data_IF_286912566109
#
_entry.id   IF_286912566109
#
_cell.length_a   1.000
_cell.length_b   1.000
_cell.length_c   1.000
_cell.angle_alpha   90.00
_cell.angle_beta   90.00
_cell.angle_gamma   90.00
#
_symmetry.space_group_name_H-M   'P 1'
#
loop_
_entity.id
_entity.type
_entity.pdbx_description
1 polymer ?
#
# COMPACT_ATOMS: atom_id res chain seq x y z
N UNK A 1 20.28 -2.32 -5.39
CA UNK A 1 18.94 -1.75 -6.63
C UNK A 1 18.29 -0.80 -6.38
N UNK A 2 18.43 0.57 -7.27
CA UNK A 2 17.72 1.71 -7.75
C UNK A 2 16.56 1.14 -7.25
N UNK A 3 15.48 2.17 -6.66
CA UNK A 3 14.10 1.91 -6.06
C UNK A 3 13.78 3.35 -7.42
N UNK A 4 12.82 2.89 -7.90
CA UNK A 4 12.42 4.23 -9.10
C UNK A 4 10.86 4.23 -8.74
N UNK A 5 9.97 4.85 -8.57
CA UNK A 5 8.28 4.86 -8.90
C UNK A 5 8.30 5.45 -10.57
N UNK A 6 6.91 4.77 -10.76
CA UNK A 6 6.53 4.91 -11.93
C UNK A 6 5.40 4.42 -12.32
N UNK A 7 4.06 5.23 -12.60
CA UNK A 7 2.65 5.05 -12.53
C UNK A 7 2.24 5.18 -11.33
N UNK A 8 3.15 5.20 -10.28
CA UNK A 8 2.22 5.47 -8.76
C UNK A 8 2.74 3.67 -8.15
N UNK A 9 3.56 2.93 -8.73
CA UNK A 9 4.02 1.62 -9.00
C UNK A 9 5.83 1.76 -8.39
N UNK A 10 6.14 0.78 -7.50
CA UNK A 10 7.86 0.51 -7.35
C UNK A 10 8.38 -0.39 -7.94
N UNK A 11 8.93 0.32 -8.89
CA UNK A 11 10.35 -0.28 -9.87
C UNK A 11 11.98 -0.34 -9.03
N UNK A 12 11.89 -2.22 -9.27
CA UNK A 12 13.08 -1.86 -8.85
C UNK A 12 14.03 -2.20 -10.14
N UNK A 13 15.19 -1.27 -10.01
CA UNK A 13 16.27 -2.33 -11.56
C UNK A 13 18.02 -2.77 -11.01
N UNK A 14 17.85 -3.82 -11.60
CA UNK A 14 19.19 -4.43 -11.30
C UNK A 14 20.07 -4.65 -12.23
N UNK A 15 20.88 -3.72 -12.96
CA UNK A 15 21.95 -4.33 -13.98
C UNK A 15 22.44 -5.32 -13.96
N UNK A 16 22.42 -5.82 -15.13
CA UNK A 16 23.24 -7.69 -15.52
C UNK A 16 24.30 -7.35 -16.00
N UNK A 17 25.34 -7.21 -15.65
CA UNK A 17 26.72 -7.34 -16.08
C UNK A 17 26.88 -8.41 -17.10
N UNK A 18 27.09 -8.39 -18.72
CA UNK A 18 27.58 -9.33 -19.44
C UNK A 18 28.55 -9.57 -19.77
N UNK A 19 28.89 -11.25 -19.10
CA UNK A 19 29.79 -12.41 -19.61
C UNK A 19 29.94 -11.90 -20.99
N UNK A 20 30.55 -12.42 -21.64
CA UNK A 20 31.34 -13.02 -22.55
C UNK A 20 30.58 -13.16 -23.72
N UNK A 21 29.78 -14.81 -23.37
CA UNK A 21 28.91 -16.37 -23.68
C UNK A 21 27.35 -15.52 -24.27
N UNK A 22 26.93 -14.82 -24.71
CA UNK A 22 25.95 -15.07 -24.96
C UNK A 22 25.32 -14.61 -26.73
N UNK A 23 25.63 -15.43 -27.36
CA UNK A 23 25.03 -15.49 -28.82
C UNK A 23 23.56 -14.63 -29.15
N UNK A 24 23.65 -13.78 -29.79
CA UNK A 24 22.02 -12.64 -30.16
C UNK A 24 21.54 -13.73 -31.46
N UNK A 25 20.66 -14.72 -31.34
CA UNK A 25 20.23 -15.28 -32.39
C UNK A 25 18.53 -14.20 -32.75
N UNK A 26 19.33 -14.03 -34.30
CA UNK A 26 18.26 -14.38 -35.46
C UNK A 26 16.53 -13.52 -34.89
N UNK A 27 16.59 -12.24 -35.26
CA UNK A 27 15.47 -11.69 -34.99
C UNK A 27 14.34 -11.03 -36.06
N UNK A 28 13.24 -11.87 -35.57
CA UNK A 28 12.15 -11.32 -37.60
C UNK A 28 11.58 -10.41 -36.74
N UNK A 29 11.37 -9.04 -37.32
CA UNK A 29 9.84 -8.16 -37.17
C UNK A 29 8.92 -8.29 -38.08
N UNK A 30 7.74 -8.10 -37.88
CA UNK A 30 6.55 -8.51 -38.43
C UNK A 30 6.44 -7.33 -39.17
N UNK A 31 6.77 -6.83 -40.00
CA UNK A 31 6.84 -5.91 -40.71
C UNK A 31 7.97 -5.97 -42.04
N UNK A 32 8.02 -6.39 -43.65
CA UNK A 32 8.54 -6.23 -44.67
C UNK A 32 10.04 -5.46 -44.75
N UNK A 33 10.17 -5.49 -43.60
CA UNK A 33 12.09 -5.04 -43.49
C UNK A 33 12.64 -6.06 -42.41
N UNK A 34 13.43 -6.97 -43.49
CA UNK A 34 14.46 -7.61 -42.78
C UNK A 34 15.18 -7.01 -42.57
N UNK A 35 15.80 -6.60 -41.52
CA UNK A 35 17.38 -6.28 -40.78
C UNK A 35 17.99 -7.26 -41.22
N UNK A 36 18.90 -7.44 -42.15
CA UNK A 36 20.83 -8.48 -42.01
C UNK A 36 21.39 -7.84 -40.73
N UNK A 37 21.71 -9.01 -39.96
CA UNK A 37 22.62 -8.42 -38.87
C UNK A 37 24.24 -8.83 -39.51
N UNK A 38 24.83 -7.74 -40.15
CA UNK A 38 25.90 -6.98 -40.44
C UNK A 38 26.97 -6.16 -39.63
N UNK A 39 27.35 -7.15 -38.53
CA UNK A 39 28.42 -6.64 -37.92
C UNK A 39 28.52 -5.17 -37.42
N UNK A 40 27.69 -5.05 -36.21
CA UNK A 40 28.37 -4.06 -34.94
C UNK A 40 27.54 -3.67 -34.23
N UNK A 41 26.55 -4.44 -33.55
CA UNK A 41 25.60 -4.00 -32.50
C UNK A 41 25.90 -3.69 -30.94
N UNK A 42 26.10 -2.56 -30.71
CA UNK A 42 26.92 -2.56 -29.18
C UNK A 42 25.62 -2.97 -28.42
N UNK A 43 25.62 -3.20 -27.25
CA UNK A 43 24.46 -3.78 -25.89
C UNK A 43 25.06 -2.53 -25.20
N UNK A 44 23.93 -1.78 -24.77
CA UNK A 44 24.16 -0.44 -24.16
C UNK A 44 23.40 -0.68 -22.56
N UNK A 45 22.76 -1.90 -22.35
CA UNK A 45 22.23 -2.05 -21.46
C UNK A 45 21.20 -3.53 -21.39
N UNK A 46 21.73 -4.22 -20.39
CA UNK A 46 20.96 -5.63 -19.86
C UNK A 46 20.85 -5.67 -18.84
N UNK A 47 19.50 -5.41 -18.39
CA UNK A 47 18.80 -5.22 -17.03
C UNK A 47 17.54 -6.23 -16.65
N UNK A 48 17.28 -6.53 -15.19
CA UNK A 48 15.79 -7.14 -14.75
C UNK A 48 15.48 -5.31 -14.05
N UNK A 49 14.11 -5.27 -14.31
CA UNK A 49 13.36 -4.79 -14.31
C UNK A 49 12.02 -5.20 -13.62
N UNK A 50 11.96 -4.92 -12.31
CA UNK A 50 11.20 -5.83 -11.76
C UNK A 50 9.70 -4.55 -10.68
N UNK A 51 8.57 -5.03 -11.60
CA UNK A 51 7.36 -3.81 -11.03
C UNK A 51 6.87 -4.36 -10.07
N UNK A 52 6.26 -3.68 -8.96
CA UNK A 52 5.11 -4.26 -8.07
C UNK A 52 3.89 -4.47 -8.68
N UNK A 53 3.24 -5.05 -8.83
CA UNK A 53 1.83 -5.11 -9.19
C UNK A 53 0.56 -5.39 -7.77
N UNK A 54 -0.35 -5.11 -7.79
CA UNK A 54 -1.19 -5.79 -6.59
C UNK A 54 -0.54 -5.53 -5.38
N UNK A 55 0.58 -4.72 -5.31
CA UNK A 55 1.26 -4.85 -4.23
C UNK A 55 2.12 -5.81 -3.65
N UNK A 56 1.62 -7.64 -3.79
CA UNK A 56 2.14 -8.65 -3.56
C UNK A 56 2.42 -9.45 -4.91
N UNK A 57 2.15 -9.33 -5.91
CA UNK A 57 3.18 -9.85 -7.44
C UNK A 57 3.93 -8.75 -7.92
N UNK A 58 5.49 -9.31 -8.37
CA UNK A 58 6.34 -8.95 -8.79
C UNK A 58 6.07 -9.23 -10.02
N UNK A 59 6.36 -8.41 -10.76
CA UNK A 59 6.27 -8.90 -12.32
C UNK A 59 7.94 -8.36 -12.65
N UNK A 60 8.85 -9.51 -12.71
CA UNK A 60 10.13 -8.64 -13.06
C UNK A 60 10.03 -9.55 -14.65
N UNK A 61 11.05 -8.38 -15.44
CA UNK A 61 11.78 -8.38 -16.63
C UNK A 61 12.34 -8.32 -17.29
N UNK A 62 12.79 -9.19 -17.91
CA UNK A 62 15.02 -9.04 -18.19
C UNK A 62 14.50 -8.04 -19.88
N UNK A 63 14.75 -6.79 -19.82
CA UNK A 63 15.16 -5.71 -20.91
C UNK A 63 16.73 -5.85 -21.44
N UNK A 64 16.84 -5.74 -22.76
CA UNK A 64 18.33 -5.88 -23.26
C UNK A 64 17.83 -4.52 -23.80
N UNK A 65 18.65 -3.51 -24.20
CA UNK A 65 19.22 -2.97 -24.96
C UNK A 65 20.28 -2.06 -25.66
N UNK A 66 20.06 -2.28 -27.22
CA UNK A 66 21.17 -2.35 -28.00
C UNK A 66 20.88 -1.24 -29.10
N UNK A 67 22.26 -0.49 -29.54
CA UNK A 67 21.99 0.04 -30.60
C UNK A 67 22.53 -0.25 -31.85
N UNK A 68 22.05 0.03 -32.90
CA UNK A 68 23.00 -0.23 -33.93
C UNK A 68 23.19 0.87 -35.13
N UNK A 69 24.64 0.82 -35.50
CA UNK A 69 25.42 2.02 -36.80
C UNK A 69 24.13 2.83 -37.28
N UNK A 70 24.34 3.85 -36.71
CA UNK A 70 22.78 4.79 -37.42
C UNK A 70 22.33 5.42 -36.22
N UNK A 71 22.85 5.42 -34.90
CA UNK A 71 21.70 6.47 -34.05
C UNK A 71 20.42 5.98 -33.50
N UNK A 72 20.30 4.66 -34.02
CA UNK A 72 18.59 3.95 -33.86
C UNK A 72 19.55 3.21 -32.39
N UNK A 73 18.26 3.45 -31.31
CA UNK A 73 18.19 1.93 -30.13
C UNK A 73 16.60 0.99 -30.11
N UNK A 74 17.11 0.44 -29.95
CA UNK A 74 16.33 -0.98 -29.59
C UNK A 74 16.11 -1.56 -28.29
N UNK A 75 15.23 -1.70 -27.84
CA UNK A 75 14.77 -2.62 -26.38
C UNK A 75 13.88 -3.95 -26.74
N UNK A 76 14.29 -4.95 -26.55
CA UNK A 76 13.39 -5.92 -26.25
C UNK A 76 13.61 -6.66 -24.26
N UNK A 77 11.99 -7.18 -24.35
CA UNK A 77 12.15 -8.12 -23.36
C UNK A 77 12.04 -9.17 -23.47
N UNK A 78 13.41 -10.39 -22.76
CA UNK A 78 13.85 -11.50 -23.40
C UNK A 78 13.12 -12.77 -22.12
N UNK A 79 12.78 -12.15 -21.24
CA UNK A 79 12.16 -13.39 -20.24
C UNK A 79 11.22 -12.54 -19.28
N UNK A 80 9.86 -13.02 -18.73
CA UNK A 80 9.22 -12.51 -17.79
C UNK A 80 9.14 -13.60 -16.71
N UNK A 81 8.95 -13.34 -15.41
CA UNK A 81 8.80 -14.10 -14.23
C UNK A 81 7.76 -13.11 -13.10
N UNK A 82 6.82 -13.98 -12.69
CA UNK A 82 6.05 -13.05 -12.02
C UNK A 82 5.92 -14.39 -10.45
N UNK A 83 6.07 -13.28 -9.42
CA UNK A 83 6.42 -14.03 -8.11
C UNK A 83 5.31 -13.49 -6.74
N UNK A 84 5.06 -13.92 -6.12
CA UNK A 84 4.09 -13.71 -5.12
C UNK A 84 5.18 -13.28 -3.83
N UNK A 85 5.02 -12.20 -3.75
CA UNK A 85 6.21 -11.92 -2.26
C UNK A 85 5.31 -12.75 -1.20
N UNK A 86 6.72 -13.44 -0.31
CA UNK A 86 6.05 -13.78 0.64
C UNK A 86 5.80 -12.71 2.47
N UNK A 87 4.63 -12.86 1.88
CA UNK A 87 4.05 -11.57 2.80
C UNK A 87 2.84 -11.87 4.20
N UNK A 88 3.44 -11.14 5.32
CA UNK A 88 2.56 -11.61 6.70
C UNK A 88 0.85 -11.26 6.48
N UNK A 89 0.36 -11.22 5.08
CA UNK A 89 -0.82 -10.47 4.42
C UNK A 89 -2.36 -11.96 4.58
N UNK A 90 -1.38 -13.33 4.57
CA UNK A 90 -2.71 -14.16 4.46
C UNK A 90 -1.80 -14.72 5.93
N UNK A 91 -1.51 -14.58 7.04
CA UNK A 91 -1.35 -15.67 7.75
C UNK A 91 -0.83 -16.91 7.11
N UNK A 92 -0.99 -18.09 7.59
CA UNK A 92 -0.41 -19.47 7.02
C UNK A 92 -0.51 -19.47 5.81
N UNK A 93 -1.81 -18.71 4.88
CA UNK A 93 -2.53 -19.06 3.71
C UNK A 93 -1.90 -18.23 2.66
N UNK A 94 -0.53 -17.60 2.65
CA UNK A 94 -0.04 -17.02 1.57
C UNK A 94 0.85 -17.79 0.67
N UNK A 95 1.42 -18.89 1.58
CA UNK A 95 1.97 -20.40 0.95
C UNK A 95 1.07 -21.07 0.74
N UNK A 96 -0.47 -21.23 0.53
CA UNK A 96 -1.37 -22.01 -0.28
C UNK A 96 -1.71 -21.30 -1.81
N UNK A 97 -1.24 -20.32 -2.65
CA UNK A 97 -1.49 -19.50 -3.26
C UNK A 97 -0.29 -19.41 -4.52
N UNK A 98 -0.79 -19.55 -5.95
CA UNK A 98 0.64 -18.81 -6.63
C UNK A 98 -0.16 -18.03 -8.08
N UNK A 99 1.22 -17.67 -8.86
CA UNK A 99 0.05 -17.07 -9.92
C UNK A 99 0.30 -18.41 -10.87
N UNK A 100 -0.48 -18.39 -11.91
CA UNK A 100 -0.83 -19.57 -12.93
C UNK A 100 0.36 -19.52 -13.77
N UNK A 101 0.93 -19.95 -14.33
CA UNK A 101 2.04 -20.77 -15.11
C UNK A 101 1.58 -19.84 -16.48
N UNK A 102 0.41 -20.02 -16.65
CA UNK A 102 -0.38 -19.86 -17.84
C UNK A 102 -0.55 -18.37 -18.27
N UNK A 103 -0.86 -17.87 -16.94
CA UNK A 103 -0.59 -16.12 -16.96
C UNK A 103 0.90 -15.39 -17.46
N UNK A 104 1.92 -15.92 -16.99
CA UNK A 104 3.24 -16.30 -16.81
C UNK A 104 3.36 -16.10 -18.55
N UNK A 105 3.36 -17.26 -19.54
CA UNK A 105 3.65 -17.66 -20.41
C UNK A 105 2.91 -16.70 -21.54
N UNK A 106 1.71 -16.74 -21.13
CA UNK A 106 1.18 -15.50 -22.07
C UNK A 106 1.59 -14.39 -22.58
N UNK A 107 1.90 -13.61 -21.15
CA UNK A 107 2.57 -12.36 -20.98
C UNK A 107 4.23 -12.20 -21.30
N UNK A 108 4.72 -13.25 -21.45
CA UNK A 108 6.07 -13.87 -22.14
C UNK A 108 5.96 -13.24 -23.86
N UNK A 109 4.95 -14.24 -24.59
CA UNK A 109 4.62 -14.36 -25.61
C UNK A 109 3.51 -12.69 -26.10
N UNK A 110 3.19 -12.06 -25.20
CA UNK A 110 2.62 -10.87 -25.65
C UNK A 110 4.06 -9.82 -26.12
N UNK A 111 5.01 -10.06 -24.89
CA UNK A 111 6.07 -8.81 -24.45
C UNK A 111 7.56 -9.34 -25.42
N UNK A 112 7.27 -10.43 -25.86
CA UNK A 112 8.72 -10.77 -26.43
C UNK A 112 8.63 -10.86 -28.22
N UNK A 113 7.34 -10.50 -28.89
CA UNK A 113 6.96 -10.44 -29.59
C UNK A 113 7.08 -8.70 -30.72
N UNK A 114 7.72 -8.12 -29.55
CA UNK A 114 7.92 -6.80 -29.87
C UNK A 114 9.30 -6.04 -29.53
N UNK A 115 10.04 -6.29 -30.74
CA UNK A 115 11.11 -5.19 -30.42
C UNK A 115 10.99 -3.77 -30.54
N UNK A 116 11.06 -3.06 -29.48
CA UNK A 116 10.56 -1.73 -29.80
C UNK A 116 11.96 -1.18 -30.64
N UNK A 117 11.85 -0.02 -31.65
CA UNK A 117 12.40 1.12 -31.83
C UNK A 117 12.36 2.39 -30.39
N UNK A 118 13.75 2.71 -30.11
CA UNK A 118 13.57 3.51 -29.28
C UNK A 118 13.57 5.23 -30.29
N UNK A 119 12.20 6.06 -29.82
CA UNK A 119 12.14 7.26 -30.60
C UNK A 119 13.73 8.06 -29.59
N UNK A 120 14.48 7.84 -30.53
CA UNK A 120 16.10 8.84 -29.55
C UNK A 120 16.90 9.49 -30.96
N UNK A 121 16.98 10.96 -30.83
CA UNK A 121 17.74 11.13 -31.83
C UNK A 121 19.42 11.60 -31.21
N UNK A 122 20.59 10.34 -31.53
CA UNK A 122 21.45 10.84 -30.88
C UNK A 122 22.30 12.16 -31.41
N UNK A 123 22.49 12.47 -30.76
CA UNK A 123 23.34 13.89 -31.06
C UNK A 123 24.48 13.79 -31.73
N UNK A 124 24.76 13.26 -32.46
CA UNK A 124 26.19 12.97 -33.16
C UNK A 124 27.26 13.99 -33.15
N UNK A 125 28.24 14.03 -31.40
CA UNK A 125 29.05 14.28 -31.37
C UNK A 125 30.39 13.90 -31.67
N UNK A 126 31.01 13.31 -32.58
CA UNK A 126 32.27 12.87 -32.69
C UNK A 126 32.85 11.01 -32.73
N UNK A 127 33.64 11.20 -33.43
CA UNK A 127 34.10 9.93 -33.87
C UNK A 127 34.44 9.49 -32.02
N UNK A 128 34.09 7.85 -32.26
CA UNK A 128 35.11 7.04 -31.06
C UNK A 128 34.07 7.46 -30.09
N UNK A 129 32.97 7.73 -29.68
CA UNK A 129 32.83 7.86 -27.86
C UNK A 129 31.80 6.20 -27.93
N UNK A 130 31.30 5.57 -27.25
CA UNK A 130 30.86 4.60 -26.92
C UNK A 130 29.51 5.16 -26.88
N UNK A 131 28.53 4.60 -27.50
CA UNK A 131 27.01 5.45 -27.30
C UNK A 131 26.24 4.72 -25.85
N UNK A 132 26.46 5.70 -24.98
CA UNK A 132 26.22 5.20 -23.73
C UNK A 132 24.42 6.14 -23.56
N UNK A 133 23.87 5.25 -22.66
CA UNK A 133 22.21 6.27 -22.29
C UNK A 133 22.55 7.30 -21.12
N UNK A 134 22.00 8.28 -21.18
CA UNK A 134 22.40 8.84 -20.12
C UNK A 134 21.70 8.75 -19.53
N UNK A 135 21.27 8.64 -17.70
CA UNK A 135 20.16 8.17 -16.67
C UNK A 135 19.16 8.66 -16.61
N UNK A 136 18.76 9.85 -17.15
CA UNK A 136 17.56 10.11 -18.13
C UNK A 136 16.77 9.02 -19.01
N UNK A 137 17.50 9.06 -19.85
CA UNK A 137 17.04 8.03 -21.20
C UNK A 137 16.67 7.07 -21.00
N UNK A 138 18.17 6.27 -19.83
CA UNK A 138 17.68 4.62 -19.21
C UNK A 138 16.43 4.92 -18.41
N UNK A 139 16.25 5.85 -17.80
CA UNK A 139 14.96 5.96 -16.46
C UNK A 139 13.75 5.97 -17.71
N UNK A 140 13.53 6.54 -18.47
CA UNK A 140 12.59 6.85 -19.17
C UNK A 140 12.23 5.46 -20.24
N UNK A 141 13.18 4.86 -20.76
CA UNK A 141 13.10 3.73 -20.86
C UNK A 141 12.89 2.42 -20.28
N UNK A 142 13.07 2.77 -19.20
CA UNK A 142 12.80 1.30 -18.07
C UNK A 142 11.00 1.94 -17.60
N UNK A 143 10.80 3.00 -17.39
CA UNK A 143 9.42 3.14 -17.68
C UNK A 143 8.66 2.90 -18.02
N UNK A 144 8.43 2.72 -19.61
CA UNK A 144 7.97 2.31 -20.90
C UNK A 144 7.68 0.78 -20.54
N UNK A 145 9.19 0.26 -20.09
CA UNK A 145 9.57 -1.31 -19.85
C UNK A 145 8.76 -1.80 -19.09
N UNK A 146 8.31 -0.96 -18.15
CA UNK A 146 7.60 -1.30 -16.48
C UNK A 146 6.01 -1.41 -16.90
N UNK A 147 5.56 -0.17 -17.49
CA UNK A 147 4.46 0.22 -18.05
C UNK A 147 3.72 -0.90 -18.87
N UNK A 148 4.39 -1.79 -19.94
CA UNK A 148 4.31 -2.52 -20.66
C UNK A 148 3.85 -3.96 -20.14
N UNK A 149 4.64 -4.26 -19.49
CA UNK A 149 4.91 -4.99 -18.73
C UNK A 149 3.71 -5.48 -17.58
N UNK A 150 3.05 -4.28 -16.62
CA UNK A 150 1.69 -4.59 -16.57
C UNK A 150 0.91 -4.30 -17.19
N UNK A 151 0.58 -3.58 -18.25
CA UNK A 151 -0.59 -3.86 -19.37
C UNK A 151 -0.71 -4.70 -19.94
N UNK A 152 0.07 -5.63 -20.15
CA UNK A 152 0.27 -6.85 -20.67
C UNK A 152 -0.27 -7.82 -19.89
N UNK A 153 0.13 -7.65 -18.56
CA UNK A 153 0.02 -8.89 -17.17
C UNK A 153 -1.09 -8.22 -16.90
N UNK A 154 -1.92 -7.36 -16.94
CA UNK A 154 -3.16 -7.03 -16.97
C UNK A 154 -4.26 -7.08 -17.27
N UNK A 155 -3.95 -7.42 -19.02
CA UNK A 155 -4.89 -7.52 -19.77
C UNK A 155 -5.00 -9.37 -20.13
N UNK A 156 -4.15 -10.35 -19.82
CA UNK A 156 -3.80 -11.73 -19.54
C UNK A 156 -4.91 -12.09 -18.33
N UNK A 157 -4.92 -11.01 -17.36
CA UNK A 157 -5.80 -11.44 -16.52
C UNK A 157 -6.71 -11.49 -16.52
N UNK A 158 -7.78 -10.08 -17.06
CA UNK A 158 -8.86 -9.97 -17.57
C UNK A 158 -9.18 -10.63 -18.44
N UNK A 159 -8.85 -10.92 -19.22
CA UNK A 159 -8.70 -12.37 -20.36
C UNK A 159 -9.49 -13.59 -19.33
N UNK A 160 -8.69 -14.04 -18.69
CA UNK A 160 -8.97 -14.75 -18.02
C UNK A 160 -9.69 -14.85 -17.26
N UNK A 161 -10.46 -13.96 -16.54
CA UNK A 161 -11.51 -13.70 -15.80
C UNK A 161 -12.84 -13.95 -16.71
N UNK A 162 -12.64 -13.25 -18.00
CA UNK A 162 -13.54 -12.69 -19.07
C UNK A 162 -14.33 -14.21 -19.58
N UNK A 163 -13.01 -15.34 -19.54
CA UNK A 163 -13.06 -16.71 -20.12
C UNK A 163 -13.43 -17.38 -19.18
N UNK A 164 -13.72 -17.22 -17.87
CA UNK A 164 -13.96 -17.94 -17.03
C UNK A 164 -15.05 -18.78 -16.86
N UNK A 165 -16.15 -19.38 -15.87
CA UNK A 165 -17.38 -19.92 -15.75
C UNK A 165 -18.05 -19.34 -14.68
N UNK A 166 -17.14 -18.60 -13.68
CA UNK A 166 -17.96 -17.79 -12.82
C UNK A 166 -18.68 -17.04 -13.19
N UNK A 167 -19.88 -16.86 -13.19
CA UNK A 167 -20.68 -15.43 -13.79
C UNK A 167 -20.59 -14.54 -12.70
N UNK A 168 -20.40 -14.85 -11.57
CA UNK A 168 -19.96 -13.83 -9.79
C UNK A 168 -19.14 -12.59 -10.70
N UNK A 169 -17.57 -13.73 -10.88
CA UNK A 169 -16.40 -12.55 -10.99
C UNK A 169 -16.33 -11.80 -11.87
N UNK A 170 -17.17 -12.47 -13.40
CA UNK A 170 -17.54 -11.52 -14.73
C UNK A 170 -18.24 -10.06 -14.10
N UNK A 171 -19.36 -10.51 -13.16
CA UNK A 171 -20.28 -9.16 -13.06
C UNK A 171 -19.55 -7.96 -12.44
N UNK A 172 -19.03 -8.52 -10.82
CA UNK A 172 -17.70 -7.89 -10.32
C UNK A 172 -16.61 -7.05 -10.78
N UNK A 173 -16.19 -7.36 -11.50
CA UNK A 173 -15.01 -7.02 -12.70
C UNK A 173 -15.64 -5.92 -13.54
N UNK A 174 -16.91 -6.50 -14.20
CA UNK A 174 -17.50 -4.93 -14.69
C UNK A 174 -18.18 -3.79 -13.90
N UNK A 175 -18.13 -4.24 -12.90
CA UNK A 175 -19.04 -2.82 -12.01
C UNK A 175 -17.13 -2.30 -11.13
N UNK A 176 -16.65 -3.29 -10.87
CA UNK A 176 -15.27 -2.44 -10.30
C UNK A 176 -14.11 -1.97 -11.42
N UNK A 177 -13.76 -2.34 -12.62
CA UNK A 177 -13.54 -1.16 -13.72
C UNK A 177 -13.46 -0.17 -13.96
N UNK A 178 -14.91 0.54 -13.45
CA UNK A 178 -15.13 1.84 -13.31
C UNK A 178 -14.12 2.68 -12.49
N UNK A 179 -13.64 1.79 -11.51
CA UNK A 179 -12.49 2.72 -10.21
C UNK A 179 -11.41 2.86 -10.76
N UNK A 180 -10.50 4.34 -10.80
CA UNK A 180 -9.28 4.02 -11.24
C UNK A 180 -8.01 3.11 -10.62
N UNK A 181 -7.26 2.49 -11.01
CA UNK A 181 -6.07 2.05 -10.52
C UNK A 181 -6.19 0.43 -10.06
N UNK A 182 -7.54 0.19 -10.64
CA UNK A 182 -8.01 -1.20 -10.45
C UNK A 182 -7.04 -2.90 -10.86
N UNK A 183 -6.15 -3.25 -10.36
CA UNK A 183 -5.71 -4.14 -9.98
C UNK A 183 -6.28 -5.90 -10.55
N UNK A 184 -5.97 -6.63 -11.67
CA UNK A 184 -6.49 -7.70 -11.39
C UNK A 184 -5.65 -8.71 -11.58
N UNK A 185 -5.81 -9.69 -10.26
CA UNK A 185 -4.99 -11.18 -10.13
C UNK A 185 -6.07 -11.77 -10.18
N UNK A 186 -5.39 -13.18 -11.27
CA UNK A 186 -5.79 -14.70 -10.78
C UNK A 186 -4.51 -15.55 -10.37
N UNK A 187 -5.12 -16.02 -9.34
CA UNK A 187 -4.34 -16.96 -8.56
C UNK A 187 -5.25 -18.53 -8.37
N UNK A 188 -3.78 -19.56 -8.44
CA UNK A 188 -4.08 -20.70 -8.01
C UNK A 188 -3.95 -21.04 -6.64
N UNK A 189 -4.84 -22.10 -6.26
CA UNK A 189 -4.86 -22.77 -4.62
C UNK A 189 -3.61 -23.70 -5.06
N UNK A 190 -2.59 -23.86 -4.10
CA UNK A 190 -1.66 -25.12 -4.60
C UNK A 190 -2.28 -26.61 -4.32
N UNK A 191 -3.10 -26.33 -3.17
CA UNK A 191 -3.48 -27.75 -2.97
C UNK A 191 -4.36 -28.55 -3.19
N UNK A 192 -5.59 -27.59 -3.88
CA UNK A 192 -6.67 -27.98 -4.30
C UNK A 192 -6.77 -27.50 -6.04
N UNK A 193 -5.77 -27.03 -6.42
CA UNK A 193 -5.51 -26.94 -7.73
C UNK A 193 -6.91 -25.90 -8.18
N UNK A 194 -7.42 -25.26 -7.48
CA UNK A 194 -8.68 -24.02 -8.03
C UNK A 194 -8.64 -22.92 -8.02
N UNK A 195 -8.94 -21.79 -9.05
CA UNK A 195 -8.60 -20.67 -9.14
C UNK A 195 -9.47 -19.79 -8.33
N UNK A 196 -8.98 -18.66 -8.54
CA UNK A 196 -9.30 -17.04 -7.46
C UNK A 196 -9.13 -15.96 -8.49
N UNK A 197 -9.92 -14.86 -8.46
CA UNK A 197 -9.67 -13.68 -8.73
C UNK A 197 -9.10 -12.96 -7.76
N UNK A 198 -8.61 -11.86 -7.45
CA UNK A 198 -8.26 -11.25 -6.69
C UNK A 198 -8.26 -9.44 -7.87
N UNK A 199 -9.59 -8.86 -7.09
CA UNK A 199 -9.60 -7.30 -7.21
C UNK A 199 -8.80 -6.60 -6.43
N UNK A 200 -7.97 -5.65 -6.69
CA UNK A 200 -6.60 -5.22 -5.83
C UNK A 200 -7.83 -3.75 -6.38
N UNK A 201 -7.79 -2.50 -5.42
CA UNK A 201 -8.06 -1.14 -5.50
C UNK A 201 -7.52 0.06 -4.37
N UNK A 202 -7.17 0.62 -4.94
CA UNK A 202 -6.63 2.28 -4.20
C UNK A 202 -8.10 2.60 -3.30
N UNK A 203 -7.88 2.15 -1.83
CA UNK A 203 -8.97 3.23 -1.08
C UNK A 203 -9.53 4.66 -1.36
N UNK A 204 -7.81 5.31 -1.03
CA UNK A 204 -7.92 6.50 -1.46
C UNK A 204 -7.52 6.44 -2.73
N UNK A 205 -7.62 7.02 -3.83
CA UNK A 205 -7.53 7.67 -5.22
C UNK A 205 -7.03 8.90 -5.28
N UNK A 206 -6.94 10.07 -4.32
CA UNK A 206 -6.58 10.83 -4.80
C UNK A 206 -5.12 11.30 -4.17
N UNK A 207 -4.43 12.19 -4.62
CA UNK A 207 -2.98 12.59 -4.50
C UNK A 207 -2.85 13.19 -2.88
N UNK A 208 -2.04 12.68 -2.51
CA UNK A 208 -1.83 13.05 -1.13
C UNK A 208 -1.49 14.35 -1.17
N UNK A 209 -2.33 14.93 -0.58
CA UNK A 209 -2.13 16.68 -0.36
C UNK A 209 -1.16 17.18 -0.16
N UNK A 210 0.06 16.30 0.65
CA UNK A 210 1.30 16.82 1.35
C UNK A 210 2.33 16.10 0.84
N UNK A 211 3.54 16.54 0.44
CA UNK A 211 4.88 16.37 0.51
C UNK A 211 5.18 16.57 2.07
N UNK A 212 5.41 16.01 2.83
CA UNK A 212 5.77 15.76 4.34
C UNK A 212 6.69 16.55 4.56
N UNK A 213 7.81 16.61 3.70
CA UNK A 213 8.89 16.96 3.96
C UNK A 213 9.36 18.63 3.50
N UNK A 214 8.38 18.90 3.23
CA UNK A 214 8.32 20.20 2.46
C UNK A 214 7.77 21.39 3.03
N UNK A 215 6.66 20.90 4.20
CA UNK A 215 5.97 21.73 5.23
C UNK A 215 5.89 21.55 6.33
N UNK A 216 6.63 20.66 6.98
CA UNK A 216 7.15 20.20 8.61
C UNK A 216 8.75 21.36 8.59
N UNK A 217 9.32 21.74 7.42
CA UNK A 217 10.39 22.73 7.32
C UNK A 217 10.32 24.01 7.18
N UNK A 218 8.41 24.19 7.02
CA UNK A 218 8.55 25.56 7.12
C UNK A 218 7.78 26.39 8.65
N UNK A 219 7.36 25.54 9.22
CA UNK A 219 6.85 25.81 10.46
C UNK A 219 7.53 25.99 11.47
N UNK A 220 7.50 27.54 11.54
CA UNK A 220 8.72 28.31 12.43
C UNK A 220 8.86 27.84 13.66
N UNK A 221 7.93 26.73 14.37
CA UNK A 221 7.54 26.39 15.91
C UNK A 221 7.59 25.22 15.69
N UNK A 222 9.09 24.90 16.62
CA UNK A 222 9.49 23.63 16.35
C UNK A 222 9.19 22.79 17.62
N UNK A 223 8.58 23.95 18.54
CA UNK A 223 8.09 23.41 20.39
C UNK A 223 6.38 23.04 20.06
N UNK A 224 6.24 23.42 18.97
CA UNK A 224 3.92 23.19 18.62
C UNK A 224 4.34 21.37 18.14
N UNK A 225 4.06 20.53 18.57
CA UNK A 225 3.42 18.91 17.69
C UNK A 225 2.37 19.91 16.73
N UNK A 226 2.42 20.46 15.32
CA UNK A 226 2.14 20.45 14.55
C UNK A 226 0.68 19.81 14.01
N UNK A 227 -0.03 20.14 14.39
CA UNK A 227 -1.71 19.41 13.58
C UNK A 227 -2.29 20.49 12.92
N UNK A 228 -1.98 20.05 11.73
CA UNK A 228 -2.75 20.68 10.26
C UNK A 228 -4.27 20.47 10.04
N UNK A 229 -5.01 21.81 10.47
CA UNK A 229 -6.54 21.95 10.69
C UNK A 229 -7.17 21.56 8.90
N UNK A 230 -6.38 22.11 8.05
CA UNK A 230 -6.37 21.59 6.63
C UNK A 230 -6.50 20.21 6.02
N UNK A 231 -6.34 18.90 6.87
CA UNK A 231 -6.29 17.86 6.56
C UNK A 231 -7.72 16.73 6.84
N UNK A 232 -8.53 16.55 5.75
CA UNK A 232 -10.17 15.83 5.58
C UNK A 232 -10.14 14.83 5.31
N UNK A 233 -8.17 14.12 4.96
CA UNK A 233 -7.90 12.90 4.40
C UNK A 233 -6.92 11.98 5.09
N UNK A 234 -6.64 10.66 5.39
CA UNK A 234 -5.43 10.43 5.88
C UNK A 234 -4.09 10.70 5.22
N UNK A 235 -3.26 10.81 5.83
CA UNK A 235 -1.79 11.67 5.06
C UNK A 235 -0.69 10.41 4.83
N UNK A 236 -1.72 9.74 3.45
CA UNK A 236 -0.86 8.99 3.09
C UNK A 236 0.06 9.26 1.70
N UNK A 237 0.89 9.44 1.79
CA UNK A 237 2.05 9.50 0.80
C UNK A 237 1.74 9.08 -0.46
N UNK A 238 1.32 9.21 -1.55
CA UNK A 238 1.26 8.63 -2.70
C UNK A 238 0.92 7.56 -3.22
N UNK A 239 0.20 7.27 -4.31
CA UNK A 239 0.00 5.81 -5.17
C UNK A 239 1.11 4.30 -4.59
N UNK A 240 2.32 4.32 -4.03
CA UNK A 240 3.10 3.32 -3.45
C UNK A 240 2.93 2.72 -2.19
N UNK A 241 2.18 3.60 -1.44
CA UNK A 241 1.83 3.27 -0.03
C UNK A 241 0.23 3.36 0.12
N UNK A 242 -0.82 3.60 -0.85
CA UNK A 242 -1.83 3.67 -0.76
C UNK A 242 -2.81 2.23 0.28
N UNK A 243 -3.85 2.74 1.11
CA UNK A 243 -4.44 1.72 1.73
C UNK A 243 -5.43 0.78 0.48
N UNK A 244 -5.05 -0.37 0.23
CA UNK A 244 -5.84 -1.13 -0.81
C UNK A 244 -6.59 -2.20 -0.01
N UNK A 245 -8.17 -1.93 -0.65
CA UNK A 245 -8.85 -3.18 -0.68
C UNK A 245 -8.70 -4.44 -1.70
N UNK A 246 -8.51 -5.77 -1.02
CA UNK A 246 -8.93 -6.55 -2.25
C UNK A 246 -10.16 -7.48 -1.87
N UNK A 247 -10.85 -7.61 -3.01
CA UNK A 247 -11.86 -8.77 -3.29
C UNK A 247 -11.75 -9.73 -3.93
N UNK A 248 -12.01 -10.84 -3.03
CA UNK A 248 -11.77 -12.39 -3.68
C UNK A 248 -12.99 -13.25 -4.32
N UNK A 249 -12.75 -13.47 -5.21
CA UNK A 249 -13.72 -14.51 -5.98
C UNK A 249 -13.62 -15.61 -6.45
N UNK A 250 -14.47 -16.85 -6.41
CA UNK A 250 -14.02 -18.16 -6.95
C UNK A 250 -13.82 -17.82 -8.55
N UNK A 251 -13.43 -18.57 -9.31
CA UNK A 251 -12.99 -18.69 -11.11
C UNK A 251 -13.99 -19.95 -11.23
N UNK A 252 -13.96 -20.69 -10.59
CA UNK A 252 -14.16 -22.68 -10.89
C UNK A 252 -15.81 -22.48 -9.97
N UNK A 253 -16.94 -23.07 -10.85
CA UNK A 253 -18.05 -23.17 -9.98
C UNK A 253 -17.75 -24.59 -9.22
N UNK A 254 -17.12 -25.20 -9.29
CA UNK A 254 -16.82 -26.42 -8.33
C UNK A 254 -16.80 -26.45 -7.10
N UNK A 255 -17.89 -26.79 -6.33
CA UNK A 255 -17.84 -27.19 -4.98
C UNK A 255 -16.73 -27.97 -3.81
N UNK A 256 -16.19 -28.64 -5.22
CA UNK A 256 -15.10 -29.97 -4.33
C UNK A 256 -13.80 -28.99 -4.71
N UNK A 257 -13.40 -27.91 -4.83
CA UNK A 257 -12.18 -26.95 -4.83
C UNK A 257 -12.34 -26.74 -3.32
N UNK A 258 -13.30 -26.24 -2.50
CA UNK A 258 -12.75 -26.29 -1.26
C UNK A 258 -12.29 -24.44 -1.30
N UNK A 259 -12.67 -24.16 -2.32
CA UNK A 259 -12.27 -22.29 -2.43
C UNK A 259 -13.96 -22.43 -1.79
N UNK A 260 -14.59 -21.68 -1.07
CA UNK A 260 -15.52 -21.25 -0.65
C UNK A 260 -15.65 -19.62 -0.66
N UNK A 261 -16.78 -19.28 -0.43
CA UNK A 261 -16.26 -17.68 -1.02
C UNK A 261 -16.45 -16.69 1.10
N UNK A 262 -16.56 -18.08 1.44
CA UNK A 262 -16.18 -17.97 3.26
C UNK A 262 -14.51 -17.59 3.03
N UNK A 263 -13.26 -17.34 2.36
CA UNK A 263 -12.71 -17.71 2.81
C UNK A 263 -11.81 -16.76 1.99
N UNK A 264 -12.40 -15.72 1.50
CA UNK A 264 -11.19 -14.42 0.81
C UNK A 264 -12.71 -13.27 0.49
N UNK A 265 -13.44 -12.94 0.87
CA UNK A 265 -14.87 -11.88 0.62
C UNK A 265 -14.12 -10.48 0.56
N UNK A 266 -13.24 -10.01 1.67
CA UNK A 266 -13.02 -8.90 1.45
C UNK A 266 -11.44 -8.76 2.81
N UNK A 267 -10.36 -8.28 2.17
CA UNK A 267 -9.34 -7.66 3.52
C UNK A 267 -8.90 -6.74 2.85
N UNK A 268 -8.27 -5.59 3.74
CA UNK A 268 -7.36 -4.22 3.43
C UNK A 268 -6.00 -4.66 3.88
N UNK A 269 -5.25 -4.25 2.73
CA UNK A 269 -3.93 -4.56 2.79
C UNK A 269 -3.35 -3.15 3.28
N UNK A 270 -2.59 -2.71 4.77
CA UNK A 270 -2.46 -2.07 4.96
C UNK A 270 -0.56 -1.33 4.85
N UNK A 271 -0.62 -0.44 4.45
CA UNK A 271 0.81 -0.03 4.36
C UNK A 271 1.88 -0.38 5.73
N UNK A 272 3.23 -0.77 5.36
CA UNK A 272 3.89 -1.10 6.71
C UNK A 272 3.89 -0.34 7.47
N UNK A 273 4.05 1.40 7.08
CA UNK A 273 4.10 2.36 7.97
C UNK A 273 2.98 2.52 8.98
N UNK A 274 1.69 1.74 8.24
CA UNK A 274 0.48 1.89 9.05
C UNK A 274 -0.09 0.48 10.23
N UNK A 275 1.14 -0.24 10.31
CA UNK A 275 0.79 -1.08 10.72
C UNK A 275 -0.18 -1.21 12.04
N UNK A 276 -0.14 0.07 12.89
CA UNK A 276 -1.04 0.16 14.23
C UNK A 276 -1.90 0.53 14.34
N UNK A 277 -1.98 1.23 12.48
CA UNK A 277 -4.00 1.37 12.10
C UNK A 277 -4.35 0.49 11.42
N UNK A 278 -3.85 -0.85 11.11
CA UNK A 278 -4.44 -2.03 10.88
C UNK A 278 -5.32 -2.51 12.07
N UNK A 279 -4.49 -2.37 13.16
CA UNK A 279 -4.96 -3.01 14.39
C UNK A 279 -6.26 -2.38 15.41
N UNK A 280 -6.44 -0.57 15.08
CA UNK A 280 -7.05 0.23 15.26
C UNK A 280 -8.40 0.14 14.38
N UNK A 281 -8.60 0.09 13.26
CA UNK A 281 -9.59 0.56 12.37
C UNK A 281 -10.38 -1.35 12.12
N UNK A 282 -11.56 -0.61 12.69
CA UNK A 282 -12.67 -1.75 12.16
C UNK A 282 -12.80 -1.52 10.66
N UNK A 283 -13.19 -3.29 9.86
CA UNK A 283 -13.22 -3.22 8.74
C UNK A 283 -14.85 -3.75 8.49
N UNK A 284 -15.78 -3.29 8.03
CA UNK A 284 -17.55 -3.30 7.43
C UNK A 284 -17.34 -4.47 7.16
N UNK A 285 -18.27 -5.45 8.04
CA UNK A 285 -18.72 -7.23 8.10
C UNK A 285 -18.99 -7.31 6.34
N UNK A 286 -17.88 -7.98 5.48
CA UNK A 286 -18.94 -8.47 4.59
C UNK A 286 -20.03 -9.78 4.18
N UNK A 287 -21.00 -9.08 3.74
CA UNK A 287 -21.80 -10.55 3.57
C UNK A 287 -21.85 -10.86 2.22
N UNK A 288 -22.64 -12.10 1.72
CA UNK A 288 -22.70 -12.52 0.64
C UNK A 288 -23.54 -11.54 -0.43
N UNK A 289 -24.49 -10.94 0.41
CA UNK A 289 -25.30 -10.08 -0.32
C UNK A 289 -25.02 -8.81 -0.41
N UNK A 290 -23.81 -8.20 0.21
CA UNK A 290 -23.57 -6.85 -0.33
C UNK A 290 -22.59 -6.58 -1.42
N UNK A 291 -23.08 -5.51 -1.91
CA UNK A 291 -22.39 -5.21 -3.23
C UNK A 291 -20.76 -5.29 -3.16
N UNK A 292 -20.29 -5.45 -4.22
CA UNK A 292 -18.54 -4.86 -4.01
C UNK A 292 -18.35 -3.53 -3.74
N UNK A 293 -19.35 -2.17 -4.67
CA UNK A 293 -19.46 -1.11 -4.53
C UNK A 293 -19.36 -0.83 -3.48
N UNK A 294 -20.60 -1.42 -2.69
CA UNK A 294 -20.82 -0.87 -1.37
C UNK A 294 -20.10 -1.67 -0.30
N UNK A 295 -19.55 -2.54 -0.57
CA UNK A 295 -18.19 -2.88 0.14
C UNK A 295 -17.21 -1.67 0.15
N UNK A 296 -16.64 -1.20 -1.22
CA UNK A 296 -15.35 -0.61 -1.28
C UNK A 296 -15.90 1.25 -0.60
N UNK A 297 -17.22 1.54 -0.57
CA UNK A 297 -17.78 2.79 -0.28
C UNK A 297 -17.83 2.67 1.21
N UNK A 298 -18.66 1.34 1.97
CA UNK A 298 -18.43 1.51 3.53
C UNK A 298 -17.29 1.58 3.84
N UNK A 299 -15.86 0.31 3.40
CA UNK A 299 -14.61 0.87 4.03
C UNK A 299 -14.29 1.95 4.21
N UNK A 300 -14.48 3.08 2.57
CA UNK A 300 -13.65 4.57 2.48
C UNK A 300 -14.69 4.67 3.63
N UNK A 301 -15.72 4.84 3.79
CA UNK A 301 -16.72 5.58 4.38
C UNK A 301 -15.92 5.39 6.20
N UNK A 302 -16.30 4.25 6.48
CA UNK A 302 -15.69 3.66 8.15
C UNK A 302 -14.16 4.36 8.52
N UNK A 303 -13.25 4.11 7.28
CA UNK A 303 -11.63 4.47 7.30
C UNK A 303 -11.64 5.71 7.69
N UNK A 304 -12.49 6.87 6.76
CA UNK A 304 -12.30 8.34 6.63
C UNK A 304 -13.24 8.59 8.36
N UNK A 305 -13.99 8.29 8.41
CA UNK A 305 -15.02 9.11 10.17
C UNK A 305 -14.35 8.04 11.16
N UNK A 306 -13.21 7.55 11.29
CA UNK A 306 -12.65 6.78 12.72
C UNK A 306 -11.22 7.55 12.26
N UNK A 307 -10.84 7.68 10.80
CA UNK A 307 -9.46 9.01 10.91
C UNK A 307 -9.46 10.32 11.38
N UNK A 308 -10.82 10.41 11.14
CA UNK A 308 -11.41 12.27 11.56
C UNK A 308 -11.72 12.29 13.17
N UNK A 309 -12.29 10.78 13.36
CA UNK A 309 -12.26 11.36 15.17
C UNK A 309 -11.39 11.17 15.82
N UNK A 310 -10.15 10.44 15.44
CA UNK A 310 -8.91 10.49 15.89
C UNK A 310 -8.40 11.73 15.86
N UNK A 311 -8.29 12.20 14.55
CA UNK A 311 -7.66 13.78 14.43
C UNK A 311 -8.47 14.34 15.71
N UNK A 312 -10.01 14.58 15.20
CA UNK A 312 -10.43 15.72 16.11
C UNK A 312 -10.17 15.53 17.91
N UNK A 313 -10.35 14.46 18.39
CA UNK A 313 -9.76 13.70 19.57
C UNK A 313 -8.64 14.38 20.08
N UNK A 314 -7.65 14.21 18.94
CA UNK A 314 -6.14 14.35 19.45
C UNK A 314 -6.10 16.10 19.21
N UNK A 315 -6.77 16.68 18.24
CA UNK A 315 -6.83 18.25 18.32
C UNK A 315 -7.54 18.51 19.44
N UNK A 316 -8.43 18.19 20.05
CA UNK A 316 -9.41 18.85 21.18
C UNK A 316 -7.94 18.27 22.72
N UNK A 317 -7.89 17.40 22.38
CA UNK A 317 -6.99 17.00 23.83
C UNK A 317 -5.55 17.94 23.76
N UNK A 318 -5.18 18.69 22.76
CA UNK A 318 -4.19 19.49 22.45
C UNK A 318 -4.80 20.99 23.39
N UNK A 319 -5.81 21.11 23.45
CA UNK A 319 -6.82 22.26 24.38
C UNK A 319 -6.25 22.08 25.86
N UNK A 320 -6.14 20.87 26.53
CA UNK A 320 -5.95 20.56 27.83
C UNK A 320 -4.88 19.96 28.48
N UNK A 321 -4.08 19.43 27.21
CA UNK A 321 -2.75 18.89 28.20
C UNK A 321 -1.95 19.11 27.09
N UNK A 322 -0.81 19.04 27.79
CA UNK A 322 1.01 19.22 26.33
C UNK A 322 0.98 18.19 25.90
N UNK A 323 0.47 17.69 24.87
CA UNK A 323 1.03 17.04 23.64
C UNK A 323 2.47 17.03 23.48
N UNK A 324 3.19 15.67 23.42
CA UNK A 324 4.78 15.36 23.35
C UNK A 324 4.82 15.22 21.82
N UNK A 325 4.06 13.84 21.32
CA UNK A 325 3.98 13.12 20.01
C UNK A 325 2.96 12.62 19.34
N UNK A 326 2.27 12.26 18.37
CA UNK A 326 1.33 11.14 17.72
C UNK A 326 1.92 10.62 16.44
N UNK A 327 0.92 9.88 16.60
CA UNK A 327 1.46 9.51 14.70
C UNK A 327 0.43 10.17 13.79
N UNK A 328 1.73 10.69 12.64
CA UNK A 328 0.90 11.82 11.66
C UNK A 328 0.44 10.87 11.03
N UNK A 329 0.57 9.96 10.44
CA UNK A 329 0.24 9.36 9.57
C UNK A 329 -1.34 8.51 9.31
N UNK A 330 -1.70 8.21 10.88
CA UNK A 330 -2.79 7.71 11.11
C UNK A 330 -3.42 7.85 12.35
N UNK A 331 -3.13 8.76 13.35
CA UNK A 331 -3.55 9.03 14.61
C UNK A 331 -3.89 8.21 15.83
N UNK A 332 -3.26 7.00 15.17
CA UNK A 332 -3.62 5.80 15.93
C UNK A 332 -3.07 5.69 17.39
N UNK A 333 -2.39 6.91 17.72
CA UNK A 333 -1.59 6.84 19.33
C UNK A 333 -1.19 8.25 19.18
N UNK A 334 -1.18 8.41 20.76
CA UNK A 334 -0.51 10.05 21.41
C UNK A 334 0.00 10.07 22.18
N UNK A 335 1.35 10.46 22.79
CA UNK A 335 1.63 10.87 23.75
C UNK A 335 1.48 12.00 24.51
N UNK A 336 1.16 12.00 25.98
CA UNK A 336 1.03 13.57 26.57
C UNK A 336 1.21 13.83 27.46
N UNK A 337 1.62 14.91 28.49
CA UNK A 337 1.91 14.80 29.68
C UNK A 337 0.46 15.12 30.45
N UNK A 338 0.59 14.80 32.12
CA UNK A 338 -0.39 15.55 32.68
C UNK A 338 0.36 15.51 33.98
N UNK A 339 -0.63 16.92 34.69
CA UNK A 339 0.50 17.02 35.82
C UNK A 339 -0.72 16.30 36.82
N UNK A 340 -0.56 15.57 38.15
CA UNK A 340 -1.27 14.83 38.82
C UNK A 340 -0.56 15.66 40.29
N UNK A 341 -1.76 15.95 41.19
CA UNK A 341 -1.57 16.03 42.48
C UNK A 341 -2.31 16.14 43.64
N UNK A 342 -2.65 15.23 44.78
CA UNK A 342 -3.32 14.61 45.39
C UNK A 342 -4.08 16.32 46.17
N UNK A 343 -3.01 16.79 46.60
CA UNK A 343 -3.57 18.06 47.24
C UNK A 343 -2.59 18.84 47.35
N UNK A 344 -2.62 19.93 48.10
CA UNK A 344 -1.77 21.16 48.12
C UNK A 344 -0.36 21.06 49.03
N UNK A 345 -0.34 19.57 49.32
CA UNK A 345 0.97 19.33 50.29
C UNK A 345 1.41 18.04 49.64
N UNK A 346 0.80 17.01 48.71
CA UNK A 346 1.31 16.20 48.36
C UNK A 346 2.61 16.63 46.91
N UNK A 347 3.17 15.82 46.72
CA UNK A 347 4.10 15.74 45.40
C UNK A 347 3.24 16.19 43.88
N UNK A 348 3.52 16.82 43.09
CA UNK A 348 3.31 17.31 41.87
C UNK A 348 4.05 16.44 40.89
N UNK A 349 3.76 15.50 40.39
CA UNK A 349 3.90 14.45 39.57
C UNK A 349 3.98 14.61 37.86
N UNK A 350 4.82 14.99 37.15
CA UNK A 350 4.80 14.98 35.75
C UNK A 350 4.78 13.76 35.06
N UNK A 351 3.92 13.41 34.69
CA UNK A 351 3.57 11.86 34.15
C UNK A 351 3.33 12.28 32.45
N UNK A 352 4.46 11.37 31.91
CA UNK A 352 3.94 11.01 31.13
C UNK A 352 3.22 9.69 30.42
N UNK A 353 1.77 10.13 29.27
CA UNK A 353 0.84 8.83 29.40
C UNK A 353 0.91 8.33 27.57
N UNK A 354 1.07 6.95 27.26
CA UNK A 354 0.67 7.11 25.93
C UNK A 354 -1.05 6.63 25.91
N UNK A 355 -1.62 7.36 25.14
CA UNK A 355 -2.97 7.08 24.34
C UNK A 355 -2.94 5.98 23.31
N UNK A 356 -3.18 5.12 23.29
CA UNK A 356 -3.58 4.11 21.80
C UNK A 356 -5.30 3.73 21.84
N UNK A 357 -6.04 3.90 20.67
CA UNK A 357 -7.10 3.60 20.42
C UNK A 357 -7.05 2.68 20.05
N UNK A 358 -8.57 1.75 19.90
CA UNK A 358 -8.49 0.64 19.64
C UNK A 358 -9.79 0.89 18.62
N UNK A 359 -9.56 -0.26 17.96
CA UNK A 359 -11.59 -0.78 17.47
C UNK A 359 -12.55 -0.95 17.89
N UNK A 360 -12.27 -1.47 18.79
CA UNK A 360 -13.56 -1.75 19.98
C UNK A 360 -14.39 -0.39 20.43
N UNK A 361 -13.49 0.66 20.71
CA UNK A 361 -13.78 2.02 21.20
C UNK A 361 -14.84 2.62 20.14
N UNK A 362 -14.76 2.26 18.58
CA UNK A 362 -15.35 3.34 17.79
C UNK A 362 -16.58 2.30 17.51
N UNK A 363 -16.73 1.00 17.80
CA UNK A 363 -18.42 0.77 17.88
C UNK A 363 -18.54 0.61 19.12
N UNK A 364 -18.26 0.90 20.63
CA UNK A 364 -18.63 0.57 21.57
C UNK A 364 -19.18 2.64 22.19
N UNK A 365 -18.67 3.04 21.85
CA UNK A 365 -17.84 4.84 22.35
C UNK A 365 -17.47 4.62 23.75
N UNK A 366 -17.10 3.59 24.19
CA UNK A 366 -17.07 2.95 25.33
C UNK A 366 -15.18 3.84 26.13
N UNK A 367 -14.98 4.43 27.03
CA UNK A 367 -13.86 4.90 27.40
C UNK A 367 -12.91 4.07 27.71
N UNK A 368 -13.11 2.54 28.71
CA UNK A 368 -12.49 1.60 29.16
C UNK A 368 -12.12 0.99 28.04
N UNK A 369 -12.65 1.03 26.79
CA UNK A 369 -11.97 0.32 25.64
C UNK A 369 -10.57 1.01 24.68
N UNK A 370 -10.41 2.04 25.43
CA UNK A 370 -9.00 2.81 24.92
C UNK A 370 -7.80 2.76 26.05
N UNK A 371 -6.82 2.06 25.27
CA UNK A 371 -5.71 1.77 26.14
C UNK A 371 -4.35 2.89 26.17
N UNK A 372 -4.65 3.07 27.91
CA UNK A 372 -3.49 3.85 28.18
C UNK A 372 -2.75 3.79 28.54
N UNK A 373 -1.81 3.64 28.93
CA UNK A 373 -0.13 3.27 29.47
C UNK A 373 0.52 4.79 30.58
N UNK A 374 1.08 3.96 31.13
CA UNK A 374 1.85 5.36 31.90
C UNK A 374 3.78 4.72 31.34
N UNK A 375 4.28 6.03 31.01
CA UNK A 375 6.00 5.75 30.69
C UNK A 375 6.40 6.02 31.66
N UNK A 376 7.20 4.66 32.64
CA UNK A 376 7.84 5.30 33.65
C UNK A 376 9.23 5.71 33.33
N UNK A 377 9.55 5.15 31.99
CA UNK A 377 11.09 5.41 32.22
C UNK A 377 11.96 4.05 31.73
N UNK A 378 11.37 3.06 32.50
CA UNK A 378 12.21 1.31 32.93
C UNK A 378 12.34 0.66 31.68
N UNK A 379 13.11 1.40 30.40
CA UNK A 379 13.25 -0.28 29.32
C UNK A 379 13.50 -1.43 29.89
N UNK A 380 12.31 -2.08 29.25
CA UNK A 380 12.28 -3.97 29.64
C UNK A 380 10.94 -4.02 30.28
N UNK A 381 10.59 -3.22 31.37
CA UNK A 381 9.54 -3.61 32.13
C UNK A 381 8.08 -2.98 31.44
N UNK A 382 6.98 -4.13 31.85
CA UNK A 382 6.09 -3.75 31.33
C UNK A 382 5.09 -2.46 31.37
N UNK A 383 4.70 -2.25 29.94
CA UNK A 383 3.99 -0.58 30.52
C UNK A 383 2.85 -0.49 31.62
N UNK A 384 2.89 0.32 32.56
CA UNK A 384 1.82 0.14 33.41
C UNK A 384 0.83 0.52 32.34
N UNK A 385 -0.44 -0.59 32.53
CA UNK A 385 -2.03 0.19 31.83
C UNK A 385 -2.61 0.89 33.23
N UNK A 386 -2.99 2.20 32.64
CA UNK A 386 -4.06 2.38 33.50
C UNK A 386 -5.66 2.54 32.96
N UNK A 387 -6.49 1.83 33.93
CA UNK A 387 -7.32 1.37 33.22
C UNK A 387 -8.10 2.56 33.70
N UNK A 388 -9.61 2.98 32.87
CA UNK A 388 -10.34 3.65 32.92
C UNK A 388 -11.77 2.89 32.92
N UNK A 389 -12.35 3.87 33.55
CA UNK A 389 -13.71 3.29 33.88
C UNK A 389 -14.63 2.88 32.72
N UNK A 390 -15.73 2.03 32.28
CA UNK A 390 -16.56 2.39 31.86
C UNK A 390 -17.92 3.36 31.69
N UNK A 391 -17.83 4.03 30.55
CA UNK A 391 -18.68 5.12 30.82
C UNK A 391 -18.74 5.11 29.06
N UNK A 392 -20.21 5.86 28.48
CA UNK A 392 -20.69 5.96 27.23
C UNK A 392 -21.23 7.36 27.06
N UNK A 393 -20.51 8.17 26.32
CA UNK A 393 -20.64 9.19 25.85
C UNK A 393 -22.03 9.31 24.56
N UNK A 394 -23.30 9.74 24.60
CA UNK A 394 -23.89 9.42 22.96
C UNK A 394 -23.41 9.88 22.11
N UNK A 395 -23.29 9.30 20.83
CA UNK A 395 -22.34 10.41 19.74
C UNK A 395 -23.89 10.48 18.89
N UNK A 396 -23.45 12.03 19.00
CA UNK A 396 -24.09 12.69 17.34
C UNK A 396 -23.10 12.65 16.24
N UNK A 397 -23.61 12.14 15.14
CA UNK A 397 -22.72 11.91 14.42
C UNK A 397 -21.68 13.25 13.67
N UNK A 398 -22.35 14.40 13.95
CA UNK A 398 -21.49 15.12 12.92
C UNK A 398 -21.54 16.84 14.12
N UNK A 399 -21.11 16.75 15.44
CA UNK A 399 -20.05 17.61 15.76
C UNK A 399 -18.58 17.50 16.21
N UNK A 400 -17.60 19.24 16.72
CA UNK A 400 -16.64 19.31 17.01
C UNK A 400 -17.19 19.27 19.22
N UNK A 401 -18.65 19.79 19.01
CA UNK A 401 -18.91 19.52 20.60
C UNK A 401 -19.09 18.02 21.49
N UNK A 402 -19.57 17.14 19.95
CA UNK A 402 -18.84 15.64 20.89
C UNK A 402 -17.38 15.59 21.09
N UNK A 403 -16.49 16.01 20.79
CA UNK A 403 -15.39 15.93 21.00
C UNK A 403 -14.98 15.96 22.00
N UNK A 404 -15.11 17.33 22.25
CA UNK A 404 -14.78 18.63 23.60
C UNK A 404 -15.55 17.55 24.99
N UNK A 405 -16.57 16.46 24.65
CA UNK A 405 -17.23 15.92 25.94
C UNK A 405 -16.76 14.83 25.84
N UNK A 406 -16.29 14.36 24.75
CA UNK A 406 -15.38 12.84 25.17
C UNK A 406 -14.15 13.31 25.61
N UNK A 407 -13.03 13.71 25.56
CA UNK A 407 -11.99 14.22 25.55
C UNK A 407 -12.11 14.72 27.30
N UNK A 408 -12.96 16.02 27.94
CA UNK A 408 -12.95 16.03 29.24
C UNK A 408 -13.25 14.38 29.80
N UNK A 409 -14.17 13.89 29.54
CA UNK A 409 -14.73 13.18 30.06
C UNK A 409 -13.18 12.03 30.12
N UNK A 410 -12.80 11.29 28.62
CA UNK A 410 -11.13 10.56 28.87
C UNK A 410 -10.46 11.07 30.30
N UNK A 411 -10.05 12.57 30.15
CA UNK A 411 -9.35 12.60 30.86
C UNK A 411 -9.44 12.92 32.44
N UNK A 412 -10.73 13.11 33.06
CA UNK A 412 -11.56 12.68 34.23
C UNK A 412 -11.57 11.38 34.64
N UNK A 413 -11.29 10.04 33.24
CA UNK A 413 -11.22 8.88 33.87
C UNK A 413 -9.62 8.49 34.05
N UNK A 414 -9.06 9.61 33.26
CA UNK A 414 -6.97 8.85 33.45
C UNK A 414 -7.09 9.38 34.44
N UNK A 415 -7.45 10.77 34.99
CA UNK A 415 -6.79 11.11 36.22
C UNK A 415 -7.27 10.78 37.54
N UNK A 416 -8.75 9.64 37.42
CA UNK A 416 -9.34 9.02 38.82
C UNK A 416 -8.50 7.38 38.18
N UNK A 417 -8.15 7.25 37.17
CA UNK A 417 -7.07 5.74 36.84
C UNK A 417 -5.87 5.87 37.38
N UNK A 418 -5.42 7.02 37.06
CA UNK A 418 -3.52 7.34 38.00
C UNK A 418 -4.07 7.80 39.35
N UNK A 419 -4.78 8.10 40.12
CA UNK A 419 -5.30 8.47 41.51
C UNK A 419 -4.82 7.25 42.35
N UNK A 420 -5.99 6.65 41.81
CA UNK A 420 -6.31 5.09 42.33
C UNK A 420 -4.58 4.16 42.01
N UNK A 421 -4.19 4.44 40.88
CA UNK A 421 -2.78 3.74 40.45
C UNK A 421 -1.81 4.03 41.80
N UNK A 422 -2.03 5.42 42.07
CA UNK A 422 -0.67 6.33 42.74
C UNK A 422 -1.03 6.13 44.45
N UNK A 423 -2.35 6.11 44.74
CA UNK A 423 -2.92 6.32 46.01
C UNK A 423 -3.55 5.46 46.58
N UNK A 424 -4.54 4.50 45.89
CA UNK A 424 -5.09 3.07 46.26
C UNK A 424 -4.49 1.99 46.21
N UNK A 425 -3.92 1.66 47.25
CA UNK A 425 -3.48 0.37 47.34
C UNK A 425 -4.22 -0.94 47.56
#
# INVERSE_FOLDING_TARGET
MDCMRIGGRIVRVAEVVPTDEMPLSVIRTTGKTSITLETANALVFAGLVEVLYARNVWLAARADIWTTRGSCCFCRVKCVSVYLQESTICGDKATEFEVTKTSQEKVVTALQKSVHKLQWNVSSSGHNTAIALTRDELTNVLVEVAQRLVDAFQAVQVQTVQASASPRAKFEYELLRQFSGLDVVVLKHLRSGGHCVLFALPLFGEIAPWDSTKALMNAEDVDSVYLPESFDVPNVCGTADELTICLGYPLDDDETTGIHDDLWPLFVEWPARMLLSSQVTQLPPSSETTSSVELVDSCKTIVLQQWRRRKNFIGELRCYVTVLEYDAVDFSQVFFVMQEQLNEQAPLRIIVLRLKFTAAFFVTNCMSDLRVTLLDGKDGIDAVAIVLAASHTPISLESVASSQACVAEFLGHTQKGLLRHFYEK
#
